data_IF_287901237431
#
_entry.id   IF_287901237431
#
_cell.length_a   1.000
_cell.length_b   1.000
_cell.length_c   1.000
_cell.angle_alpha   90.00
_cell.angle_beta   90.00
_cell.angle_gamma   90.00
#
_symmetry.space_group_name_H-M   'P 1'
#
loop_
_entity.id
_entity.type
_entity.pdbx_description
1 polymer ?
#
# COMPACT_ATOMS: atom_id res chain seq x y z
N UNK A 1 22.17 -2.30 -21.13
CA UNK A 1 20.93 -1.93 -20.39
C UNK A 1 20.51 -3.46 -19.55
N UNK A 2 20.08 -3.14 -18.53
CA UNK A 2 19.85 -4.44 -17.79
C UNK A 2 18.45 -4.74 -18.10
N UNK A 3 17.93 -5.88 -18.62
CA UNK A 3 16.92 -6.26 -18.87
C UNK A 3 15.66 -6.57 -17.63
N UNK A 4 15.21 -5.59 -18.01
CA UNK A 4 13.72 -5.52 -16.49
C UNK A 4 13.18 -6.81 -16.52
N UNK A 5 12.80 -6.98 -15.16
CA UNK A 5 12.04 -7.93 -14.37
C UNK A 5 10.67 -8.44 -15.57
N UNK A 6 10.77 -9.73 -15.92
CA UNK A 6 9.52 -10.09 -17.40
C UNK A 6 8.47 -9.85 -15.95
N UNK A 7 7.19 -9.11 -16.97
CA UNK A 7 5.91 -9.02 -16.35
C UNK A 7 5.39 -10.29 -16.44
N UNK A 8 4.03 -10.35 -15.06
CA UNK A 8 3.77 -11.73 -14.88
C UNK A 8 4.27 -12.26 -13.90
N UNK A 9 5.22 -12.10 -13.17
CA UNK A 9 5.61 -12.61 -11.82
C UNK A 9 5.13 -12.58 -10.85
N UNK A 10 4.90 -13.46 -9.48
CA UNK A 10 4.62 -13.51 -8.51
C UNK A 10 5.52 -12.57 -7.45
N UNK A 11 5.62 -11.58 -6.63
CA UNK A 11 6.30 -11.16 -5.60
C UNK A 11 6.47 -12.15 -4.42
N UNK A 12 7.98 -12.48 -4.36
CA UNK A 12 8.39 -12.86 -2.97
C UNK A 12 7.60 -12.77 -1.85
N UNK A 13 6.80 -13.07 -1.17
CA UNK A 13 6.14 -12.90 -0.14
C UNK A 13 7.47 -13.31 1.02
N UNK A 14 7.82 -12.55 2.24
CA UNK A 14 8.26 -12.64 3.48
C UNK A 14 7.56 -12.26 4.81
N UNK A 15 7.59 -13.82 5.64
CA UNK A 15 6.91 -13.86 6.76
C UNK A 15 7.68 -13.20 7.64
N UNK A 16 7.12 -13.37 8.68
CA UNK A 16 7.89 -12.58 9.92
C UNK A 16 8.98 -12.94 10.66
N UNK A 17 8.87 -14.31 10.71
CA UNK A 17 9.97 -15.20 11.28
C UNK A 17 10.92 -14.85 10.08
N UNK A 18 11.00 -15.10 8.92
CA UNK A 18 12.05 -15.05 7.91
C UNK A 18 13.02 -13.23 8.04
N UNK A 19 12.07 -12.80 8.41
CA UNK A 19 12.78 -11.55 8.42
C UNK A 19 13.13 -10.74 9.69
N UNK A 20 12.78 -11.57 10.90
CA UNK A 20 13.38 -11.81 12.13
C UNK A 20 14.40 -12.56 12.63
N UNK A 21 14.81 -13.95 11.65
CA UNK A 21 15.71 -14.33 11.43
C UNK A 21 16.97 -13.50 11.05
N UNK A 22 16.77 -13.13 10.06
CA UNK A 22 18.19 -12.37 9.19
C UNK A 22 18.26 -11.20 10.01
N UNK A 23 17.50 -10.25 10.51
CA UNK A 23 17.59 -9.26 11.02
C UNK A 23 18.04 -9.74 12.84
N UNK A 24 18.08 -10.68 13.33
CA UNK A 24 19.06 -11.27 14.53
C UNK A 24 20.29 -11.91 14.02
N UNK A 25 20.27 -12.21 12.87
CA UNK A 25 21.77 -12.28 12.29
C UNK A 25 22.07 -11.32 11.85
N UNK A 26 22.03 -10.58 11.35
CA UNK A 26 22.66 -8.98 11.22
C UNK A 26 23.22 -8.53 12.46
N UNK A 27 22.15 -8.22 13.62
CA UNK A 27 22.64 -7.76 14.83
C UNK A 27 23.87 -8.22 15.51
N UNK A 28 23.74 -9.88 15.46
CA UNK A 28 24.65 -11.34 16.51
C UNK A 28 26.00 -11.20 15.33
N UNK A 29 25.93 -11.31 13.92
CA UNK A 29 27.02 -11.82 13.45
C UNK A 29 27.98 -11.26 12.80
N UNK A 30 27.79 -9.92 13.16
CA UNK A 30 28.74 -8.54 13.10
C UNK A 30 28.93 -8.85 11.24
N UNK A 31 27.49 -9.31 10.88
CA UNK A 31 28.08 -9.33 9.32
C UNK A 31 27.93 -7.82 8.59
N UNK A 32 27.96 -7.35 7.53
CA UNK A 32 28.09 -6.40 6.72
C UNK A 32 26.92 -6.44 6.39
N UNK A 33 25.72 -5.25 6.48
CA UNK A 33 24.37 -5.16 5.50
C UNK A 33 24.12 -5.75 3.97
N UNK A 34 25.23 -5.32 3.23
CA UNK A 34 25.82 -5.58 1.78
C UNK A 34 26.10 -7.09 1.67
N UNK A 35 26.75 -7.69 2.22
CA UNK A 35 27.26 -8.98 2.40
C UNK A 35 26.22 -9.89 2.78
N UNK A 36 25.14 -9.90 4.19
CA UNK A 36 24.13 -10.61 4.52
C UNK A 36 22.88 -10.53 3.47
N UNK A 37 22.71 -9.07 2.57
CA UNK A 37 21.84 -9.28 1.88
C UNK A 37 21.93 -10.27 0.49
N UNK A 38 23.03 -10.34 0.10
CA UNK A 38 23.58 -11.15 -0.70
C UNK A 38 22.94 -12.84 -0.93
N UNK A 39 23.34 -12.75 0.63
CA UNK A 39 23.45 -14.24 1.11
C UNK A 39 21.79 -14.51 1.10
N UNK A 40 21.12 -13.59 2.04
CA UNK A 40 19.85 -14.10 2.04
C UNK A 40 18.95 -13.82 0.29
N UNK A 41 19.66 -13.24 -0.63
CA UNK A 41 18.78 -13.05 -1.83
C UNK A 41 17.97 -11.96 -1.85
N UNK A 42 18.19 -10.71 -0.80
CA UNK A 42 17.25 -9.85 -0.76
C UNK A 42 18.73 -8.04 -1.01
N UNK A 43 17.56 -7.59 -1.26
CA UNK A 43 18.16 -6.07 -1.40
C UNK A 43 18.51 -5.19 -0.56
N UNK A 44 19.94 -4.96 -0.38
CA UNK A 44 20.74 -4.02 1.09
C UNK A 44 19.72 -3.12 1.53
N UNK A 45 18.94 -2.53 0.53
CA UNK A 45 17.18 -1.47 1.15
C UNK A 45 16.45 -1.95 1.86
N UNK A 46 16.27 -3.33 1.54
CA UNK A 46 15.05 -4.09 1.95
C UNK A 46 15.57 -4.59 3.19
N UNK A 47 16.46 -5.01 3.33
CA UNK A 47 17.58 -5.30 4.78
C UNK A 47 17.63 -4.43 5.92
N UNK A 48 17.78 -2.89 5.23
CA UNK A 48 17.84 -1.74 5.77
C UNK A 48 16.55 -1.53 6.47
N UNK A 49 15.49 -1.24 5.49
CA UNK A 49 14.32 -0.93 6.02
C UNK A 49 13.63 -1.81 7.38
N UNK A 50 13.83 -3.35 7.39
CA UNK A 50 13.73 -4.02 8.39
C UNK A 50 14.54 -3.95 9.82
N UNK A 51 15.73 -3.72 9.08
CA UNK A 51 16.61 -2.83 10.66
C UNK A 51 15.76 -2.11 11.59
N UNK A 52 16.05 -0.83 10.23
CA UNK A 52 14.98 0.34 11.17
C UNK A 52 13.67 0.37 11.66
N UNK A 53 13.23 -0.80 11.29
CA UNK A 53 11.65 -0.93 11.72
C UNK A 53 11.35 -1.67 13.31
N UNK A 54 13.06 -2.63 13.22
CA UNK A 54 13.19 -3.43 14.19
C UNK A 54 13.07 -2.80 15.17
N UNK A 55 14.43 -1.57 15.02
CA UNK A 55 15.22 -0.49 15.90
C UNK A 55 13.44 0.00 16.80
N UNK A 56 12.84 0.17 15.82
CA UNK A 56 11.55 1.80 16.22
C UNK A 56 10.51 0.80 16.56
N UNK A 57 10.24 -0.19 16.32
CA UNK A 57 9.33 -0.77 17.03
C UNK A 57 9.14 -2.24 17.32
N UNK A 58 10.48 -3.01 17.13
CA UNK A 58 10.58 -4.24 17.46
C UNK A 58 10.16 -5.41 16.89
N UNK A 59 10.12 -6.58 17.28
CA UNK A 59 9.30 -7.77 16.47
C UNK A 59 7.85 -7.13 15.43
N UNK A 60 7.37 -6.51 16.32
CA UNK A 60 5.67 -5.79 15.34
C UNK A 60 6.51 -5.18 14.36
N UNK A 61 7.38 -4.52 14.04
CA UNK A 61 7.64 -4.10 13.19
C UNK A 61 7.41 -4.60 11.77
N UNK A 62 7.68 -6.00 12.06
CA UNK A 62 8.31 -7.10 11.06
C UNK A 62 7.42 -7.84 10.57
N UNK A 63 6.01 -7.60 10.96
CA UNK A 63 4.68 -7.61 11.06
C UNK A 63 4.23 -7.14 9.41
N UNK A 64 3.82 -8.17 8.36
CA UNK A 64 3.08 -7.41 7.09
C UNK A 64 1.96 -6.89 7.64
N UNK A 65 2.12 -5.26 6.94
CA UNK A 65 1.22 -4.43 7.12
C UNK A 65 0.19 -5.20 5.86
N UNK A 66 -1.21 -5.62 6.09
CA UNK A 66 -2.24 -5.16 4.65
C UNK A 66 -2.59 -4.21 4.55
N UNK A 67 -1.77 -4.04 3.47
CA UNK A 67 -2.17 -2.69 2.81
C UNK A 67 -3.76 -2.34 2.90
N UNK A 68 -4.01 -1.10 2.89
CA UNK A 68 -5.21 -0.95 3.31
C UNK A 68 -6.24 -0.33 1.81
N UNK A 69 -6.78 -1.42 1.59
CA UNK A 69 -7.72 -1.55 0.12
C UNK A 69 -8.63 -0.38 -0.13
N UNK A 70 -9.08 0.30 -1.14
CA UNK A 70 -10.38 0.75 -0.71
C UNK A 70 -11.46 0.58 -0.15
N UNK A 71 -11.59 1.77 0.49
CA UNK A 71 -12.96 1.57 1.60
C UNK A 71 -14.27 1.04 1.27
N UNK A 72 -14.46 1.39 -0.19
CA UNK A 72 -15.81 1.03 -0.38
C UNK A 72 -15.58 -0.37 -1.45
N UNK A 73 -14.71 -0.71 -1.22
CA UNK A 73 -14.14 -2.24 -1.68
C UNK A 73 -15.24 -3.28 -1.76
N UNK A 74 -15.35 -3.20 -0.07
CA UNK A 74 -17.08 -4.09 0.49
C UNK A 74 -18.37 -4.35 0.00
N UNK A 75 -18.52 -2.89 -0.70
CA UNK A 75 -20.14 -2.68 -1.80
C UNK A 75 -20.39 -3.99 -2.71
N UNK A 76 -18.74 -4.25 -3.50
CA UNK A 76 -19.00 -5.07 -4.72
C UNK A 76 -18.53 -6.54 -4.17
N UNK A 77 -17.76 -6.64 -3.05
CA UNK A 77 -16.48 -7.70 -2.78
C UNK A 77 -17.25 -8.58 -1.76
N UNK A 78 -18.05 -8.21 -0.76
CA UNK A 78 -18.05 -8.90 0.19
C UNK A 78 -19.86 -9.20 0.19
N UNK A 79 -19.50 -10.75 0.47
CA UNK A 79 -20.70 -11.23 0.31
C UNK A 79 -21.96 -11.66 1.71
N UNK A 80 -21.04 -11.22 2.71
CA UNK A 80 -22.05 -11.26 4.10
C UNK A 80 -22.46 -9.61 4.53
N UNK A 81 -21.64 -8.90 3.57
CA UNK A 81 -22.27 -7.53 4.42
C UNK A 81 -23.55 -7.36 4.17
N UNK A 82 -24.31 -7.10 5.50
CA UNK A 82 -25.33 -6.19 5.74
C UNK A 82 -25.58 -5.34 4.52
N UNK A 83 -27.00 -5.71 4.55
CA UNK A 83 -28.18 -4.55 4.40
C UNK A 83 -27.42 -2.80 4.38
N UNK A 84 -27.77 -2.33 6.53
CA UNK A 84 -27.78 -1.63 6.36
C UNK A 84 -26.42 -0.69 6.43
N UNK A 85 -25.20 -1.83 6.76
CA UNK A 85 -23.93 -1.67 6.29
C UNK A 85 -23.45 -1.58 5.05
N UNK A 86 -24.07 -1.89 3.65
CA UNK A 86 -23.52 -1.86 2.65
C UNK A 86 -24.28 -0.52 2.25
N UNK A 87 -25.72 -0.12 2.76
CA UNK A 87 -26.16 1.67 2.50
C UNK A 87 -25.40 2.55 3.31
N UNK A 88 -24.57 2.27 4.72
CA UNK A 88 -23.85 3.12 5.31
C UNK A 88 -23.04 3.43 4.39
N UNK A 89 -21.62 2.67 3.82
CA UNK A 89 -21.45 2.51 2.65
C UNK A 89 -21.42 3.38 1.45
N UNK A 90 -22.49 3.22 0.89
CA UNK A 90 -23.15 3.59 -0.55
C UNK A 90 -23.19 5.70 -0.03
N UNK A 91 -24.00 5.59 1.14
CA UNK A 91 -24.27 7.36 1.85
C UNK A 91 -22.62 7.55 1.54
N UNK A 92 -21.85 7.34 2.54
CA UNK A 92 -20.31 8.03 2.70
C UNK A 92 -19.72 8.17 1.54
N UNK A 93 -20.05 7.18 0.54
CA UNK A 93 -19.08 7.32 -0.92
C UNK A 93 -19.93 8.47 -1.71
N UNK A 94 -21.29 8.48 -1.36
CA UNK A 94 -22.27 9.67 -2.19
C UNK A 94 -21.58 11.27 -1.24
N UNK A 95 -21.54 11.08 -0.24
CA UNK A 95 -21.47 12.39 0.28
C UNK A 95 -20.02 12.90 -0.04
N UNK A 96 -18.81 12.16 -0.21
CA UNK A 96 -17.68 12.59 -0.80
C UNK A 96 -17.93 13.03 -2.19
N UNK A 97 -18.98 12.50 -3.09
CA UNK A 97 -19.04 12.67 -4.56
C UNK A 97 -19.52 14.24 -4.31
N UNK A 98 -21.15 14.40 -3.55
CA UNK A 98 -21.79 15.28 -3.04
C UNK A 98 -20.50 16.65 -3.02
N UNK A 99 -19.83 16.63 -1.86
CA UNK A 99 -19.09 17.48 -1.90
C UNK A 99 -17.57 17.73 -2.57
N UNK A 100 -17.34 16.91 -3.71
CA UNK A 100 -16.29 17.00 -4.51
C UNK A 100 -17.36 17.78 -5.60
N UNK A 101 -18.26 17.82 -5.89
CA UNK A 101 -19.06 18.38 -6.87
C UNK A 101 -19.47 19.79 -6.69
N UNK A 102 -19.89 19.86 -5.26
CA UNK A 102 -20.22 21.38 -4.61
C UNK A 102 -18.43 22.09 -4.71
N UNK A 103 -17.83 21.40 -4.77
CA UNK A 103 -16.31 22.33 -4.96
C UNK A 103 -15.86 22.83 -5.94
N UNK A 104 -16.85 21.90 -7.12
CA UNK A 104 -16.50 22.41 -8.66
C UNK A 104 -15.69 21.50 -9.54
N UNK A 105 -15.11 20.42 -8.50
CA UNK A 105 -14.24 19.12 -9.19
C UNK A 105 -15.02 18.35 -10.35
N UNK A 106 -14.62 18.30 -11.58
CA UNK A 106 -14.59 17.15 -12.29
C UNK A 106 -13.74 16.52 -12.30
N UNK A 107 -14.37 15.05 -13.12
CA UNK A 107 -13.10 13.82 -12.99
C UNK A 107 -13.29 13.65 -14.49
N UNK A 108 -11.59 13.64 -15.09
CA UNK A 108 -11.76 12.38 -16.10
C UNK A 108 -10.91 11.58 -16.24
N UNK A 109 -11.48 10.84 -17.01
CA UNK A 109 -10.38 9.68 -16.77
C UNK A 109 -10.83 8.90 -15.64
N UNK A 110 -9.93 7.54 -15.35
CA UNK A 110 -9.97 6.45 -14.10
C UNK A 110 -8.98 5.80 -14.12
N UNK A 111 -8.41 5.39 -13.04
CA UNK A 111 -6.94 4.31 -12.59
C UNK A 111 -6.21 5.32 -12.37
N UNK A 112 -4.72 5.49 -13.47
CA UNK A 112 -3.88 5.74 -13.15
C UNK A 112 -3.66 7.16 -14.11
N UNK A 113 -5.15 7.13 -15.12
CA UNK A 113 -5.33 8.52 -15.75
C UNK A 113 -6.53 9.00 -15.17
N UNK A 114 -7.04 9.13 -13.71
CA UNK A 114 -7.80 10.05 -13.47
C UNK A 114 -7.32 11.55 -12.78
N UNK A 115 -7.60 12.13 -13.44
CA UNK A 115 -7.57 13.84 -13.16
C UNK A 115 -9.12 14.66 -12.46
N UNK A 116 -8.84 15.43 -11.94
CA UNK A 116 -10.00 16.11 -11.14
C UNK A 116 -9.46 17.79 -12.26
N UNK A 117 -10.04 17.99 -12.41
CA UNK A 117 -10.56 19.65 -13.32
C UNK A 117 -11.63 20.77 -12.46
N UNK A 118 -11.08 21.72 -11.95
CA UNK A 118 -11.83 22.75 -11.91
C UNK A 118 -12.91 23.57 -12.62
N UNK A 119 -14.07 23.75 -12.26
CA UNK A 119 -15.05 24.00 -13.14
C UNK A 119 -15.44 26.14 -12.62
N UNK A 120 -14.86 26.09 -11.37
CA UNK A 120 -15.61 27.44 -10.63
C UNK A 120 -15.07 28.74 -11.78
N UNK A 121 -13.83 28.54 -12.75
CA UNK A 121 -13.77 29.75 -13.63
C UNK A 121 -14.98 29.59 -14.67
N UNK A 122 -15.56 29.22 -14.98
CA UNK A 122 -16.81 28.55 -16.05
C UNK A 122 -18.47 28.94 -15.65
N UNK A 123 -18.55 29.81 -14.68
CA UNK A 123 -19.70 30.10 -14.23
C UNK A 123 -19.48 31.39 -13.71
N UNK A 124 -18.81 32.82 -13.92
CA UNK A 124 -19.38 33.79 -13.68
C UNK A 124 -19.18 34.24 -15.23
N UNK A 125 -20.43 34.03 -15.94
CA UNK A 125 -20.82 35.50 -16.91
C UNK A 125 -22.27 35.28 -16.74
#
# INVERSE_FOLDING_TARGET
MGIGRPKGGSNRKWDKEDKLRIVKRYLNEGIGRIALAKEENISGGMLYIWIQKYLDEGEQGLVNNKKKGNHYAAIHTSKTLSEVDRLRLIVAKQEVEIERLKKGYLVKGAGANKEFVITKDVSLK
#
